data_IF_010211243069
#
_entry.id   IF_010211243069
#
_cell.length_a   1.000
_cell.length_b   1.000
_cell.length_c   1.000
_cell.angle_alpha   90.00
_cell.angle_beta   90.00
_cell.angle_gamma   90.00
#
_symmetry.space_group_name_H-M   'P 1'
#
loop_
_entity.id
_entity.type
_entity.pdbx_description
1 polymer ?
#
# COMPACT_ATOMS: atom_id res chain seq x y z
N UNK A 1 11.00 -5.67 18.26
CA UNK A 1 9.89 -6.01 17.14
C UNK A 1 10.54 -6.08 15.84
N UNK A 2 9.77 -6.71 15.28
CA UNK A 2 10.39 -7.38 13.68
C UNK A 2 10.07 -5.96 12.87
N UNK A 3 11.23 -5.98 12.38
CA UNK A 3 11.11 -4.45 11.34
C UNK A 3 11.31 -5.33 9.65
N UNK A 4 11.78 -6.38 9.31
CA UNK A 4 11.57 -6.83 7.94
C UNK A 4 11.11 -8.33 7.66
N UNK A 5 10.76 -8.47 6.52
CA UNK A 5 9.75 -9.51 6.72
C UNK A 5 9.85 -10.03 4.83
N UNK A 6 9.72 -11.19 4.54
CA UNK A 6 9.86 -11.62 3.29
C UNK A 6 8.72 -12.24 2.97
N UNK A 7 8.14 -11.59 1.91
CA UNK A 7 6.45 -12.28 1.36
C UNK A 7 6.51 -14.02 1.34
N UNK A 8 7.63 -14.17 0.82
CA UNK A 8 7.97 -15.69 0.34
C UNK A 8 7.88 -16.50 1.59
N UNK A 9 8.07 -16.29 2.86
CA UNK A 9 8.43 -16.88 3.93
C UNK A 9 7.06 -16.59 4.92
N UNK A 10 6.11 -15.72 4.95
CA UNK A 10 5.18 -15.58 5.30
C UNK A 10 3.99 -16.38 5.03
N UNK A 11 3.01 -16.63 6.18
CA UNK A 11 1.80 -17.46 5.53
C UNK A 11 0.89 -16.70 4.94
N UNK A 12 -0.12 -17.05 3.92
CA UNK A 12 -0.87 -16.74 3.48
C UNK A 12 -2.02 -16.37 4.18
N UNK A 13 -3.10 -15.26 4.33
CA UNK A 13 -4.28 -15.41 4.64
C UNK A 13 -5.67 -14.78 4.47
N UNK A 14 -6.51 -15.90 4.26
CA UNK A 14 -7.61 -15.52 3.23
C UNK A 14 -8.01 -14.42 3.92
N UNK A 15 -8.65 -12.74 3.05
CA UNK A 15 -9.31 -12.12 3.22
C UNK A 15 -10.25 -12.05 2.53
N UNK A 16 -11.61 -12.04 3.69
CA UNK A 16 -13.08 -12.15 3.02
C UNK A 16 -13.59 -13.29 2.53
N UNK A 17 -13.37 -14.59 3.54
CA UNK A 17 -13.55 -15.40 3.43
C UNK A 17 -15.07 -16.02 2.83
N UNK A 18 -15.97 -14.68 3.74
CA UNK A 18 -17.51 -14.85 3.66
C UNK A 18 -18.09 -14.22 1.81
N UNK A 19 -16.99 -13.79 1.11
CA UNK A 19 -17.38 -12.74 -0.05
C UNK A 19 -16.40 -12.61 -1.08
N UNK A 20 -15.00 -12.89 -0.99
CA UNK A 20 -13.84 -12.83 -1.47
C UNK A 20 -13.33 -14.29 -1.64
N UNK A 21 -12.35 -14.19 -2.57
CA UNK A 21 -11.13 -15.56 -2.44
C UNK A 21 -9.65 -14.79 -2.58
N UNK A 22 -9.57 -13.34 -1.69
CA UNK A 22 -8.07 -12.52 -1.56
C UNK A 22 -7.64 -13.41 -0.88
N UNK A 23 -6.35 -13.84 -1.01
CA UNK A 23 -5.51 -14.34 -0.41
C UNK A 23 -3.65 -13.60 -0.47
N UNK A 24 -3.26 -13.71 0.39
CA UNK A 24 -1.59 -13.31 0.57
C UNK A 24 -1.24 -13.23 1.78
N UNK A 25 0.28 -12.80 2.18
CA UNK A 25 0.95 -12.01 2.88
C UNK A 25 0.51 -11.04 3.70
N UNK A 26 0.32 -10.80 5.13
CA UNK A 26 0.09 -9.45 5.94
C UNK A 26 0.87 -8.94 7.07
N UNK A 27 1.15 -8.07 6.79
CA UNK A 27 2.30 -7.46 8.11
C UNK A 27 1.17 -6.59 8.73
N UNK A 28 0.86 -6.60 10.20
CA UNK A 28 -0.06 -5.77 11.13
C UNK A 28 0.84 -5.16 12.09
N UNK A 29 0.59 -4.14 11.88
CA UNK A 29 1.92 -2.33 12.76
C UNK A 29 0.30 -2.12 13.67
N UNK A 30 0.82 -1.05 14.39
CA UNK A 30 0.28 -0.06 15.31
C UNK A 30 -0.94 0.01 14.70
N UNK A 31 -0.72 1.39 13.73
CA UNK A 31 -1.90 1.95 12.95
C UNK A 31 -2.02 1.54 11.56
N UNK A 32 -1.31 0.99 10.62
CA UNK A 32 -1.24 0.11 9.53
C UNK A 32 -1.23 -1.66 9.51
N UNK A 33 -2.11 -1.89 8.54
CA UNK A 33 -2.17 -3.42 8.11
C UNK A 33 -1.65 -3.12 6.47
N UNK A 34 -0.60 -3.99 6.16
CA UNK A 34 0.05 -3.53 4.74
C UNK A 34 0.59 -5.41 4.29
N UNK A 35 -0.26 -5.49 2.98
CA UNK A 35 -0.11 -6.33 2.35
C UNK A 35 0.30 -6.74 0.65
N UNK A 36 0.85 -7.77 0.97
CA UNK A 36 0.72 -7.76 -0.97
C UNK A 36 -0.49 -9.68 -1.29
N UNK A 37 -1.48 -9.22 -2.05
CA UNK A 37 -2.43 -9.96 -2.17
C UNK A 37 -2.46 -10.62 -3.54
N UNK A 38 -3.22 -11.34 -3.64
CA UNK A 38 -3.46 -12.10 -4.82
C UNK A 38 -5.61 -12.29 -4.60
N UNK A 39 -6.27 -12.22 -5.95
CA UNK A 39 -7.39 -13.05 -6.59
C UNK A 39 -7.43 -13.80 -7.56
N UNK A 40 -7.70 -15.38 -7.83
CA UNK A 40 -7.53 -16.43 -8.59
C UNK A 40 -8.37 -15.02 -9.79
N UNK A 41 -7.65 -15.61 -10.89
CA UNK A 41 -8.86 -15.67 -12.24
C UNK A 41 -10.27 -16.02 -12.28
N UNK A 42 -10.96 -15.61 -13.10
CA UNK A 42 -12.45 -15.74 -12.91
C UNK A 42 -13.47 -15.39 -12.08
N UNK A 43 -12.90 -14.81 -10.81
CA UNK A 43 -13.64 -14.75 -9.68
C UNK A 43 -13.91 -13.36 -9.02
N UNK A 44 -15.39 -13.12 -8.46
CA UNK A 44 -15.75 -11.96 -7.82
C UNK A 44 -15.81 -12.13 -6.29
N UNK A 45 -15.95 -10.53 -5.93
CA UNK A 45 -16.45 -10.42 -4.42
C UNK A 45 -17.62 -9.78 -4.80
N UNK A 46 -18.09 -10.50 -3.67
CA UNK A 46 -19.81 -9.54 -3.18
C UNK A 46 -19.68 -8.33 -2.85
N UNK A 47 -20.34 -7.42 -2.90
CA UNK A 47 -20.69 -6.13 -2.28
C UNK A 47 -20.12 -6.61 -0.93
N UNK A 48 -18.82 -5.56 -0.11
CA UNK A 48 -18.58 -5.53 1.00
C UNK A 48 -18.07 -4.23 1.22
N UNK A 49 -18.41 -4.28 3.14
CA UNK A 49 -17.46 -2.80 3.39
C UNK A 49 -16.57 -3.21 4.33
N UNK A 50 -15.91 -2.24 5.24
CA UNK A 50 -15.45 -2.83 5.96
C UNK A 50 -15.05 -1.39 6.79
N UNK A 51 -14.87 -0.87 7.99
CA UNK A 51 -14.37 0.23 8.78
C UNK A 51 -13.17 0.93 8.86
N UNK A 52 -12.31 0.21 8.08
CA UNK A 52 -10.96 0.57 7.99
C UNK A 52 -10.49 1.37 6.59
N UNK A 53 -10.37 2.69 6.44
CA UNK A 53 -9.96 3.04 5.01
C UNK A 53 -8.90 1.57 3.96
N UNK A 54 -8.63 1.70 2.89
CA UNK A 54 -8.08 1.23 1.92
C UNK A 54 -7.79 1.59 1.06
N UNK A 55 -6.20 1.74 0.43
CA UNK A 55 -5.50 2.02 -0.70
C UNK A 55 -4.85 1.19 -1.13
N UNK A 56 -4.92 0.52 -2.35
CA UNK A 56 -4.53 -0.41 -3.15
C UNK A 56 -3.85 0.10 -4.58
N UNK A 57 -2.36 -0.81 -4.35
CA UNK A 57 -1.62 -0.70 -5.81
C UNK A 57 -1.71 -2.09 -6.93
N UNK A 58 -1.80 -2.00 -7.98
CA UNK A 58 -2.50 -2.82 -9.07
C UNK A 58 -0.74 -3.50 -9.60
N UNK A 59 -0.87 -4.39 -9.73
CA UNK A 59 0.73 -5.24 -9.99
C UNK A 59 0.09 -6.16 -11.20
N UNK A 60 -0.29 -6.51 -11.09
CA UNK A 60 -0.44 -7.20 -12.58
C UNK A 60 -2.28 -7.79 -12.25
N UNK A 61 -2.79 -8.34 -13.66
CA UNK A 61 -4.04 -8.75 -14.16
C UNK A 61 -4.69 -7.79 -14.01
N UNK A 62 -5.90 -8.31 -14.27
CA UNK A 62 -7.21 -7.07 -14.69
C UNK A 62 -8.37 -6.64 -13.96
N UNK A 63 -8.74 -6.13 -13.45
CA UNK A 63 -10.20 -6.47 -12.32
C UNK A 63 -11.38 -5.31 -12.84
N UNK A 64 -12.20 -5.15 -12.41
CA UNK A 64 -13.22 -4.44 -12.72
C UNK A 64 -13.74 -4.43 -10.86
N UNK A 65 -13.72 -2.86 -10.85
CA UNK A 65 -14.04 -2.40 -9.47
C UNK A 65 -15.14 -1.69 -9.31
N UNK A 66 -15.58 -1.96 -8.45
CA UNK A 66 -17.30 -0.79 -8.25
C UNK A 66 -16.90 -0.35 -6.42
N UNK A 67 -16.83 1.00 -6.07
CA UNK A 67 -16.79 1.60 -4.95
C UNK A 67 -17.67 2.68 -5.16
N UNK A 68 -18.76 2.31 -4.45
CA UNK A 68 -20.12 3.35 -4.23
C UNK A 68 -20.69 3.47 -5.81
N UNK A 69 -21.08 2.46 -6.46
CA UNK A 69 -21.62 2.77 -7.58
C UNK A 69 -20.67 3.39 -8.87
N UNK A 70 -19.02 3.88 -8.15
CA UNK A 70 -18.95 4.10 -9.54
C UNK A 70 -17.63 2.93 -9.60
N UNK A 71 -17.73 2.26 -11.42
CA UNK A 71 -17.45 1.33 -11.45
C UNK A 71 -15.81 1.52 -12.73
N UNK A 72 -14.61 0.72 -12.48
CA UNK A 72 -13.75 0.99 -13.59
C UNK A 72 -13.45 -0.14 -13.51
N UNK A 73 -12.34 -0.35 -14.57
CA UNK A 73 -11.81 -1.61 -14.71
C UNK A 73 -10.14 -1.09 -14.50
N UNK A 74 -9.54 -1.95 -13.82
CA UNK A 74 -7.91 -1.22 -13.55
C UNK A 74 -7.67 -2.32 -13.99
N UNK A 75 -5.86 -1.93 -13.96
CA UNK A 75 -5.06 -2.36 -14.31
C UNK A 75 -3.17 -2.16 -13.62
N UNK A 76 -2.16 -2.60 -13.96
CA UNK A 76 -1.03 -2.46 -13.68
C UNK A 76 -1.10 -0.86 -13.16
N UNK A 77 -0.18 -0.52 -12.20
CA UNK A 77 0.14 0.70 -11.87
C UNK A 77 -0.89 1.79 -11.80
N UNK A 78 -2.16 0.89 -11.81
CA UNK A 78 -3.53 1.89 -11.36
C UNK A 78 -3.88 1.82 -9.37
N UNK A 79 -3.91 3.02 -9.09
CA UNK A 79 -4.44 2.89 -7.54
C UNK A 79 -5.71 3.05 -7.46
N UNK A 80 -6.73 2.21 -6.65
CA UNK A 80 -7.93 2.37 -6.52
C UNK A 80 -7.49 2.49 -4.47
N UNK A 81 -8.41 3.87 -4.17
CA UNK A 81 -9.08 4.14 -3.25
C UNK A 81 -10.28 3.88 -2.43
N UNK A 82 -10.28 3.15 -1.16
CA UNK A 82 -11.72 3.25 -0.79
C UNK A 82 -11.83 3.86 0.56
N UNK A 83 -12.39 5.02 0.71
CA UNK A 83 -13.33 5.08 2.50
C UNK A 83 -13.47 4.57 3.16
N UNK A 84 -13.29 4.83 4.61
CA UNK A 84 -13.74 3.79 5.80
C UNK A 84 -15.22 3.59 5.31
N UNK A 85 -15.67 2.82 5.19
CA UNK A 85 -17.08 1.79 5.24
C UNK A 85 -17.63 2.25 3.86
N UNK A 86 -16.87 2.67 2.59
CA UNK A 86 -17.33 2.21 1.39
C UNK A 86 -17.60 1.14 1.12
N UNK A 87 -18.73 0.82 0.51
CA UNK A 87 -19.13 -0.46 -0.05
C UNK A 87 -18.62 -0.49 -1.39
N UNK A 88 -18.10 -1.86 -1.80
CA UNK A 88 -17.57 -2.23 -2.81
C UNK A 88 -17.24 -3.56 -2.98
N UNK A 89 -17.02 -3.90 -4.78
CA UNK A 89 -16.76 -5.06 -5.09
C UNK A 89 -15.97 -5.33 -5.91
N UNK A 90 -15.29 -6.47 -6.34
CA UNK A 90 -14.14 -6.32 -7.70
C UNK A 90 -14.70 -7.73 -8.45
N UNK A 91 -14.19 -7.72 -9.70
CA UNK A 91 -14.63 -9.01 -10.39
C UNK A 91 -13.67 -9.07 -10.89
N UNK A 92 -12.16 -10.05 -11.05
CA UNK A 92 -11.36 -10.61 -11.95
C UNK A 92 -11.39 -10.78 -13.40
N UNK A 93 -11.09 -9.56 -14.41
CA UNK A 93 -11.26 -9.69 -16.11
C UNK A 93 -9.90 -10.72 -16.84
N UNK A 94 -10.38 -11.46 -17.30
CA UNK A 94 -9.00 -11.71 -18.91
C UNK A 94 -8.70 -13.48 -17.39
N UNK A 95 -7.85 -13.57 -18.32
CA UNK A 95 -7.14 -15.41 -17.62
C UNK A 95 -5.67 -14.91 -17.31
N UNK A 96 -5.56 -13.92 -16.04
CA UNK A 96 -4.23 -14.01 -14.90
C UNK A 96 -4.88 -13.59 -14.03
N UNK A 97 -4.49 -13.99 -12.76
CA UNK A 97 -4.77 -13.63 -11.53
C UNK A 97 -4.41 -12.20 -11.51
N UNK A 98 -5.04 -11.26 -10.87
CA UNK A 98 -5.17 -10.10 -10.22
C UNK A 98 -4.56 -9.76 -9.08
N UNK A 99 -3.11 -9.45 -8.93
CA UNK A 99 -2.05 -9.00 -7.87
C UNK A 99 -2.07 -7.54 -7.67
N UNK A 100 -2.01 -7.19 -6.44
CA UNK A 100 -1.87 -5.91 -5.79
C UNK A 100 -1.29 -6.18 -4.53
N UNK A 101 -0.97 -4.84 -3.77
CA UNK A 101 -0.59 -4.42 -2.96
C UNK A 101 -1.56 -3.83 -2.21
N UNK A 102 -1.83 -3.51 -0.54
CA UNK A 102 -2.63 -2.90 -0.04
C UNK A 102 -2.24 -2.30 1.44
N UNK A 103 -2.78 -1.38 1.65
CA UNK A 103 -2.41 -0.41 3.07
C UNK A 103 -3.84 -0.57 3.31
N UNK A 104 -4.56 -0.88 5.02
CA UNK A 104 -5.47 -0.84 5.63
C UNK A 104 -5.10 -0.02 6.68
N UNK A 105 -5.93 0.98 7.12
CA UNK A 105 -5.39 1.75 8.88
C UNK A 105 -6.23 0.42 9.87
N UNK A 106 -5.98 0.38 11.04
CA UNK A 106 -6.06 -0.26 11.81
C UNK A 106 -7.41 -0.70 12.98
N UNK A 107 -7.99 0.56 12.24
CA UNK A 107 -9.77 0.24 13.40
C UNK A 107 -10.65 -0.81 12.85
N UNK A 108 -9.94 -1.57 12.06
CA UNK A 108 -10.57 -3.04 11.73
C UNK A 108 -9.32 -3.92 11.50
N UNK A 109 -9.93 -5.26 11.40
CA UNK A 109 -8.73 -6.42 10.78
C UNK A 109 -9.04 -6.11 9.16
N UNK A 110 -8.43 -7.53 8.97
CA UNK A 110 -8.43 -7.60 7.80
C UNK A 110 -9.72 -8.16 6.50
N UNK A 111 -10.85 -8.55 7.31
CA UNK A 111 -12.10 -8.66 7.20
C UNK A 111 -13.02 -7.94 6.81
N UNK A 112 -14.12 -8.14 6.21
CA UNK A 112 -15.46 -6.98 6.10
C UNK A 112 -16.29 -7.48 6.37
N UNK A 113 -17.33 -6.95 6.15
CA UNK A 113 -18.86 -7.38 6.06
C UNK A 113 -19.66 -7.06 4.55
N UNK A 114 -20.29 -8.42 4.35
CA UNK A 114 -21.36 -8.80 3.21
C UNK A 114 -22.38 -7.42 3.49
N UNK A 115 -22.03 -6.75 2.25
CA UNK A 115 -23.03 -5.98 2.42
C UNK A 115 -24.69 -5.77 2.18
N UNK A 116 -25.71 -4.93 2.64
CA UNK A 116 -27.30 -5.55 2.21
C UNK A 116 -27.42 -5.14 0.84
N UNK A 117 -28.35 -5.32 0.36
CA UNK A 117 -28.67 -5.47 -0.95
C UNK A 117 -29.50 -3.69 -1.14
N UNK A 118 -29.44 -2.88 0.11
CA UNK A 118 -29.48 -1.41 0.33
C UNK A 118 -28.87 -0.32 0.05
N UNK A 119 -27.44 -1.59 0.94
CA UNK A 119 -26.19 -0.87 0.91
C UNK A 119 -25.31 -0.75 -0.64
N UNK A 120 -25.52 -1.83 -1.00
CA UNK A 120 -24.99 -2.12 -2.23
C UNK A 120 -25.26 -1.47 -3.27
N UNK A 121 -26.68 -0.12 -3.25
CA UNK A 121 -27.73 0.06 -4.33
C UNK A 121 -27.40 1.28 -3.92
N UNK A 122 -26.41 1.81 -3.02
CA UNK A 122 -26.46 3.16 -2.38
C UNK A 122 -25.09 3.36 -3.83
N UNK A 123 -25.22 4.83 -4.22
CA UNK A 123 -24.28 5.56 -4.84
C UNK A 123 -23.83 6.61 -3.99
N UNK A 124 -22.14 6.93 -4.22
CA UNK A 124 -21.36 8.03 -4.25
C UNK A 124 -22.03 9.41 -4.22
N UNK A 125 -22.32 10.49 -3.19
CA UNK A 125 -22.93 11.62 -3.53
C UNK A 125 -22.12 12.31 -4.55
N UNK A 126 -22.62 13.88 -4.55
CA UNK A 126 -21.83 14.52 -5.97
C UNK A 126 -20.48 14.81 -5.46
N UNK A 127 -19.94 15.06 -4.42
CA UNK A 127 -18.74 15.70 -3.55
C UNK A 127 -17.97 13.81 -3.47
N UNK A 128 -18.33 12.85 -4.19
CA UNK A 128 -17.77 12.14 -3.55
C UNK A 128 -16.21 12.06 -4.49
N UNK A 129 -15.39 11.53 -3.63
CA UNK A 129 -13.82 11.38 -3.21
C UNK A 129 -13.59 10.61 -4.52
N UNK A 130 -12.42 11.04 -5.42
CA UNK A 130 -11.84 10.54 -6.15
C UNK A 130 -11.11 9.17 -5.72
N UNK A 131 -11.66 7.88 -6.33
CA UNK A 131 -11.71 6.47 -6.05
C UNK A 131 -10.32 5.70 -6.88
N UNK A 132 -10.21 6.37 -7.62
CA UNK A 132 -9.38 6.29 -8.76
C UNK A 132 -7.61 7.00 -9.79
N UNK A 133 -6.69 6.54 -9.43
CA UNK A 133 -5.73 7.29 -10.12
C UNK A 133 -4.71 6.26 -10.72
N UNK A 134 -4.65 6.79 -11.46
CA UNK A 134 -3.73 6.65 -12.79
C UNK A 134 -2.10 6.77 -12.71
N UNK A 135 -1.16 6.23 -12.17
CA UNK A 135 0.31 6.64 -11.50
C UNK A 135 0.59 7.72 -12.67
N UNK A 136 0.58 7.38 -13.92
CA UNK A 136 1.28 8.34 -15.41
C UNK A 136 0.58 9.09 -15.54
N UNK A 137 -0.70 9.50 -14.58
CA UNK A 137 -1.02 10.61 -14.75
C UNK A 137 -1.10 11.78 -14.00
N UNK A 138 -0.49 10.83 -12.64
CA UNK A 138 -0.21 11.62 -11.10
C UNK A 138 1.03 12.64 -11.02
N UNK A 139 1.04 13.50 -10.17
CA UNK A 139 2.59 14.37 -10.13
C UNK A 139 3.21 13.70 -9.59
N UNK A 140 4.85 13.81 -10.03
CA UNK A 140 5.98 13.30 -8.93
C UNK A 140 6.50 14.03 -8.02
N UNK A 141 6.35 13.95 -6.78
CA UNK A 141 6.50 14.81 -5.83
C UNK A 141 7.94 14.17 -5.23
N UNK A 142 8.54 15.05 -4.69
CA UNK A 142 10.13 14.63 -3.87
C UNK A 142 9.22 14.57 -2.21
N UNK A 143 9.93 13.73 -1.75
CA UNK A 143 9.94 13.25 -0.28
C UNK A 143 11.47 13.35 0.30
N UNK A 144 11.52 13.77 1.46
CA UNK A 144 12.98 13.91 1.88
C UNK A 144 14.01 14.72 1.76
N UNK A 145 13.71 15.51 0.94
CA UNK A 145 14.66 16.51 0.30
C UNK A 145 16.11 16.96 0.83
N UNK A 146 15.67 17.37 2.57
CA UNK A 146 16.74 17.60 3.48
C UNK A 146 17.58 16.21 3.80
N UNK A 147 16.96 14.95 3.00
CA UNK A 147 18.18 14.02 3.43
C UNK A 147 18.02 12.42 3.06
N UNK A 148 17.03 12.00 1.87
CA UNK A 148 17.53 11.85 0.32
C UNK A 148 16.85 12.28 -0.93
N UNK A 149 16.91 11.72 -1.64
CA UNK A 149 16.48 11.60 -3.53
C UNK A 149 15.05 10.84 -3.98
N UNK A 150 14.36 10.49 -2.51
CA UNK A 150 13.02 9.81 -2.62
C UNK A 150 12.16 10.51 -3.67
N UNK A 151 11.55 9.94 -4.84
CA UNK A 151 10.28 10.48 -5.39
C UNK A 151 9.45 9.85 -5.55
N UNK A 152 8.54 10.19 -6.54
CA UNK A 152 7.54 9.45 -7.12
C UNK A 152 5.85 9.81 -6.49
N UNK A 153 4.82 9.48 -6.48
CA UNK A 153 3.31 9.58 -6.78
C UNK A 153 2.81 9.19 -5.37
N UNK A 154 1.97 10.15 -4.81
CA UNK A 154 1.18 9.97 -3.64
C UNK A 154 -0.23 10.22 -3.59
N UNK A 155 -0.69 9.33 -3.40
CA UNK A 155 -2.83 9.17 -2.67
C UNK A 155 -2.43 9.75 -1.12
N UNK A 156 -3.22 10.58 -1.06
CA UNK A 156 -3.36 11.02 0.74
C UNK A 156 -4.56 10.63 1.15
N UNK A 157 -5.04 9.94 1.80
CA UNK A 157 -6.41 9.40 2.10
C UNK A 157 -6.45 10.32 3.21
N UNK A 158 -7.63 10.04 4.53
CA UNK A 158 -8.07 10.16 5.75
C UNK A 158 -6.72 9.36 6.62
N UNK A 159 -6.56 8.64 6.40
CA UNK A 159 -6.34 7.60 7.55
C UNK A 159 -5.10 7.16 7.54
N UNK A 160 -4.51 7.15 5.80
CA UNK A 160 -3.13 6.43 5.25
C UNK A 160 -2.80 7.57 3.91
N UNK A 161 -1.72 7.70 3.85
CA UNK A 161 -0.52 8.10 2.99
C UNK A 161 0.10 6.59 1.97
N UNK A 162 -0.39 7.17 0.66
CA UNK A 162 -0.09 5.83 0.19
C UNK A 162 0.86 6.44 -1.11
N UNK A 163 2.38 5.08 -1.27
CA UNK A 163 2.52 6.01 -2.65
C UNK A 163 3.73 4.72 -3.34
N UNK A 164 3.79 4.87 -4.46
CA UNK A 164 5.05 4.31 -5.26
C UNK A 164 6.21 5.34 -5.70
N UNK A 165 7.85 4.58 -5.14
CA UNK A 165 8.50 5.91 -5.13
C UNK A 165 9.91 5.11 -6.10
N UNK A 166 10.30 6.02 -5.78
CA UNK A 166 12.24 5.48 -6.26
C UNK A 166 13.04 6.31 -5.38
N UNK A 167 14.25 5.68 -5.35
CA UNK A 167 15.53 6.34 -5.05
C UNK A 167 16.18 6.18 -6.14
N UNK A 168 16.80 7.15 -6.47
CA UNK A 168 17.92 6.49 -7.27
C UNK A 168 19.25 5.86 -7.52
N UNK A 169 19.57 5.15 -8.19
CA UNK A 169 20.84 4.36 -7.92
C UNK A 169 22.12 5.17 -7.75
N UNK A 170 23.29 5.04 -6.63
CA UNK A 170 24.48 4.97 -6.39
C UNK A 170 24.08 6.42 -5.18
N UNK A 171 22.94 6.47 -4.61
CA UNK A 171 22.36 7.71 -3.70
C UNK A 171 21.50 7.11 -2.27
N UNK A 172 21.78 8.03 -1.36
CA UNK A 172 21.44 7.21 0.00
C UNK A 172 20.52 7.89 0.81
N UNK A 173 19.56 7.43 1.70
CA UNK A 173 18.71 8.21 2.58
C UNK A 173 19.25 8.30 3.76
N UNK A 174 20.11 10.03 4.45
CA UNK A 174 20.50 9.79 5.22
C UNK A 174 19.24 9.39 7.24
N UNK A 175 20.19 9.21 7.67
CA UNK A 175 19.54 9.49 9.21
C UNK A 175 18.34 10.01 9.52
N UNK A 176 17.12 9.91 9.34
CA UNK A 176 16.04 10.43 9.59
C UNK A 176 15.20 10.24 10.18
N UNK A 177 13.61 10.54 11.19
CA UNK A 177 12.96 9.84 11.58
C UNK A 177 11.58 10.61 11.32
N UNK A 178 10.18 10.39 11.55
CA UNK A 178 8.78 10.90 11.62
C UNK A 178 7.90 10.24 13.06
N UNK A 179 7.14 11.19 12.90
CA UNK A 179 5.98 10.26 13.75
C UNK A 179 5.02 9.62 13.80
N UNK A 180 4.90 9.36 12.28
CA UNK A 180 4.17 8.21 11.82
C UNK A 180 4.85 6.81 11.67
N UNK A 181 3.62 5.41 11.56
CA UNK A 181 4.28 4.37 11.48
C UNK A 181 4.01 4.39 9.72
N UNK A 182 5.32 3.36 8.80
CA UNK A 182 5.36 3.52 7.81
C UNK A 182 5.65 2.26 7.58
N UNK A 183 5.09 1.74 6.31
CA UNK A 183 5.44 0.06 6.11
C UNK A 183 5.74 -0.08 4.32
N UNK A 184 6.62 -0.16 4.03
CA UNK A 184 7.08 -0.61 3.25
C UNK A 184 7.67 -2.26 2.48
N UNK A 185 7.53 -2.19 0.72
CA UNK A 185 7.73 -3.21 0.18
C UNK A 185 8.52 -3.05 -1.15
N UNK A 186 9.17 -3.42 -1.45
CA UNK A 186 10.30 -3.48 -2.58
C UNK A 186 9.80 -4.22 -3.97
N UNK A 187 9.91 -3.31 -4.87
CA UNK A 187 8.94 -3.53 -6.37
C UNK A 187 10.37 -3.89 -6.80
N UNK A 188 11.59 -3.56 -7.29
CA UNK A 188 13.31 -3.06 -7.81
C UNK A 188 14.01 -2.93 -7.05
N UNK A 189 15.38 -3.20 -7.62
CA UNK A 189 16.23 -2.89 -6.88
C UNK A 189 17.06 -3.14 -5.98
N UNK A 190 17.70 -2.57 -5.14
CA UNK A 190 18.40 -3.56 -3.16
C UNK A 190 18.51 -2.20 -2.80
N UNK A 191 18.26 -2.00 -1.55
CA UNK A 191 18.27 -1.14 -1.02
C UNK A 191 19.21 -1.72 0.51
N UNK A 192 20.14 -1.14 1.31
CA UNK A 192 20.67 -1.86 2.54
C UNK A 192 20.16 -0.52 3.82
N UNK A 193 19.33 -1.15 4.56
CA UNK A 193 18.41 -0.59 5.57
C UNK A 193 18.79 -0.70 6.75
N UNK A 194 18.85 0.05 7.50
CA UNK A 194 18.78 0.54 8.98
C UNK A 194 17.98 1.01 9.69
N UNK A 195 17.07 0.22 10.71
CA UNK A 195 16.01 0.51 11.60
C UNK A 195 16.24 0.60 12.90
N UNK A 196 16.56 1.52 13.48
CA UNK A 196 17.09 1.55 15.06
C UNK A 196 18.38 0.53 15.35
N UNK A 197 19.34 0.21 14.35
CA UNK A 197 20.70 -0.06 14.57
C UNK A 197 20.36 -1.53 13.53
N UNK A 198 18.85 -2.23 13.10
CA UNK A 198 18.44 -3.29 13.01
C UNK A 198 18.82 -3.17 11.56
N UNK A 199 20.18 -3.86 10.58
CA UNK A 199 20.44 -3.76 9.37
C UNK A 199 20.22 -5.14 8.32
N UNK A 200 19.41 -4.78 7.39
CA UNK A 200 18.88 -5.75 6.53
C UNK A 200 19.26 -4.91 5.00
N UNK A 201 19.82 -6.02 4.06
CA UNK A 201 19.96 -5.62 2.11
C UNK A 201 18.45 -5.99 2.14
N UNK A 202 17.70 -4.96 1.63
CA UNK A 202 15.91 -5.46 1.10
C UNK A 202 16.39 -5.80 -0.64
N UNK A 203 15.27 -6.60 -0.93
CA UNK A 203 15.58 -7.02 -2.43
C UNK A 203 13.63 -6.84 -2.68
N UNK A 204 13.15 -7.16 -4.37
CA UNK A 204 11.89 -7.68 -4.55
C UNK A 204 11.06 -8.52 -3.33
N UNK A 205 9.90 -8.29 -3.00
CA UNK A 205 9.05 -8.95 -1.91
C UNK A 205 9.34 -8.77 -0.82
N UNK A 206 10.65 -7.96 0.00
CA UNK A 206 10.94 -7.68 1.11
C UNK A 206 10.07 -7.06 0.77
N UNK A 207 9.85 -6.54 2.61
CA UNK A 207 8.47 -5.63 3.33
C UNK A 207 9.48 -5.11 4.56
N UNK A 208 9.57 -3.93 4.49
CA UNK A 208 9.77 -3.49 5.82
C UNK A 208 8.75 -2.33 6.92
N UNK A 209 8.74 -2.64 8.10
CA UNK A 209 7.95 -2.08 8.85
C UNK A 209 8.62 -0.90 9.65
N UNK A 210 8.47 0.32 9.98
CA UNK A 210 9.20 1.36 10.41
C UNK A 210 8.31 1.84 11.62
N UNK A 211 8.46 1.29 13.18
CA UNK A 211 7.31 2.16 13.72
C UNK A 211 7.66 3.93 14.00
N UNK A 212 6.55 4.14 14.35
CA UNK A 212 6.43 6.07 14.84
C UNK A 212 7.70 5.77 15.58
N UNK A 213 8.52 7.26 14.65
CA UNK A 213 9.70 7.69 15.70
C UNK A 213 10.92 6.82 15.44
N UNK A 214 11.16 5.47 15.05
CA UNK A 214 12.70 5.04 14.79
C UNK A 214 13.13 5.64 13.92
N UNK A 215 14.41 6.13 14.19
CA UNK A 215 15.60 6.21 13.39
C UNK A 215 15.91 5.29 12.28
N UNK A 216 15.91 5.72 10.76
CA UNK A 216 16.24 4.99 10.07
C UNK A 216 17.15 5.63 8.23
N UNK A 217 17.59 4.95 8.29
CA UNK A 217 18.67 5.55 6.85
C UNK A 217 19.03 4.54 5.74
N UNK A 218 19.42 4.78 5.04
CA UNK A 218 19.81 3.17 3.88
C UNK A 218 20.44 4.04 2.86
N UNK A 219 20.91 3.14 2.15
CA UNK A 219 21.44 3.67 0.61
C UNK A 219 21.34 2.20 -0.81
N UNK A 220 21.06 2.71 -1.66
CA UNK A 220 20.90 1.68 -2.87
C UNK A 220 22.01 1.37 -2.93
N UNK A 221 21.94 -0.08 -3.02
CA UNK A 221 22.35 -0.96 -3.38
C UNK A 221 23.21 -1.59 -5.18
N UNK A 222 23.43 -1.50 -5.96
CA UNK A 222 24.10 -1.75 -6.86
C UNK A 222 23.69 -0.59 -8.28
N UNK A 223 23.26 -0.88 -8.94
CA UNK A 223 23.12 -0.06 -10.49
C UNK A 223 21.71 0.31 -10.87
N UNK A 224 21.22 -0.16 -10.41
CA UNK A 224 19.33 -0.10 -10.83
C UNK A 224 18.47 0.62 -9.67
N UNK A 225 17.93 1.65 -9.42
CA UNK A 225 17.03 2.51 -8.57
C UNK A 225 16.60 1.13 -7.87
N UNK A 226 15.92 1.89 -6.44
CA UNK A 226 15.73 1.48 -5.76
C UNK A 226 14.14 1.62 -5.80
N UNK A 227 12.91 0.53 -6.38
CA UNK A 227 11.42 1.22 -6.36
C UNK A 227 10.68 0.39 -5.24
N UNK A 228 9.75 1.10 -4.51
CA UNK A 228 9.27 0.61 -3.65
C UNK A 228 8.10 1.13 -3.83
N UNK A 229 6.77 0.26 -3.19
CA UNK A 229 5.27 0.96 -2.75
C UNK A 229 5.74 1.72 -0.85
N UNK A 230 5.04 2.18 -0.17
CA UNK A 230 5.24 2.79 0.77
C UNK A 230 3.36 3.10 1.00
N UNK A 231 3.33 2.88 2.54
CA UNK A 231 2.08 3.21 3.52
C UNK A 231 2.94 4.32 4.77
N UNK A 232 1.76 5.43 4.77
CA UNK A 232 1.90 5.93 6.31
C UNK A 232 0.75 6.29 7.01
N UNK A 233 1.14 6.39 7.83
CA UNK A 233 -0.40 6.86 8.68
C UNK A 233 -0.27 8.42 8.73
N UNK A 234 -1.26 9.18 8.93
CA UNK A 234 -1.84 10.42 8.42
C UNK A 234 -1.12 11.81 9.93
N UNK A 235 -0.51 10.82 10.84
CA UNK A 235 -0.08 11.19 11.97
C UNK A 235 0.71 12.60 11.51
N UNK A 236 1.51 12.29 10.38
CA UNK A 236 2.30 13.38 9.93
C UNK A 236 2.41 13.28 8.28
N UNK A 237 3.10 14.37 7.94
CA UNK A 237 3.64 14.36 6.34
C UNK A 237 4.11 13.34 6.10
N UNK A 238 4.37 13.22 4.51
CA UNK A 238 5.32 12.36 3.51
C UNK A 238 6.59 12.79 4.18
N UNK A 239 7.57 14.25 4.17
CA UNK A 239 8.58 14.16 5.14
C UNK A 239 8.83 13.67 6.46
N UNK A 240 10.21 13.55 6.27
CA UNK A 240 10.77 13.53 7.37
C UNK A 240 11.68 14.63 7.95
N UNK A 241 12.00 14.54 9.04
CA UNK A 241 13.21 15.19 9.88
C UNK A 241 14.90 14.47 9.86
N UNK A 242 15.32 14.86 9.66
CA UNK A 242 16.51 14.43 9.29
C UNK A 242 17.66 14.48 10.85
N UNK A 243 17.77 13.57 11.37
CA UNK A 243 19.18 13.11 12.92
C UNK A 243 20.09 13.47 12.87
N UNK A 244 20.35 14.38 13.23
CA UNK A 244 22.01 15.31 13.79
C UNK A 244 22.98 13.75 14.41
N UNK A 245 23.83 13.81 13.71
CA UNK A 245 24.78 13.07 14.05
C UNK A 245 25.62 14.00 15.34
#
# INVERSE_FOLDING_TARGET
MQHYYKVSEMENRLAGEAYAQTNGAWVEGERLIFGKLSIPEGTSSKPHSHPNEQISLVLGGRVRVNVEGDGRVLEKDDINYRPANAVHSAEVIGDEDFAFITAKDTSWGIQGNVATPEEAARKGGKDAVQHYYRISEMEDRKAGESYAQTHGTWVEGERIIFGKLSIPAGTKAEAHSHPNEQMVIVLSGSFHMNIDGDERTLVADDIAHIPPNAVHSGEVVGDEDYVFVTAKDTSWGIQGTPVKS
#
